data_IF_063227968651
#
_entry.id   IF_063227968651
#
_cell.length_a   1.000
_cell.length_b   1.000
_cell.length_c   1.000
_cell.angle_alpha   90.00
_cell.angle_beta   90.00
_cell.angle_gamma   90.00
#
_symmetry.space_group_name_H-M   'P 1'
#
loop_
_entity.id
_entity.type
_entity.pdbx_description
1 polymer ?
#
# COMPACT_ATOMS: atom_id res chain seq x y z
N UNK A 1 -4.43 10.08 21.47
CA UNK A 1 -3.15 10.96 20.71
C UNK A 1 -2.63 11.84 21.56
N UNK A 2 -1.33 12.54 21.31
CA UNK A 2 -1.15 13.71 22.44
C UNK A 2 -1.56 15.15 21.54
N UNK A 3 -1.18 15.95 22.14
CA UNK A 3 -0.91 17.26 21.58
C UNK A 3 0.13 17.66 21.24
N UNK A 4 0.06 18.50 20.12
CA UNK A 4 1.57 18.79 19.56
C UNK A 4 1.97 20.30 19.63
N UNK A 5 3.42 20.36 20.61
CA UNK A 5 3.87 21.68 20.51
C UNK A 5 5.03 21.82 19.80
N UNK A 6 5.04 23.19 19.74
CA UNK A 6 6.41 23.46 18.47
C UNK A 6 6.27 23.91 17.15
N UNK A 7 4.94 23.48 16.73
CA UNK A 7 4.29 23.41 15.52
C UNK A 7 3.91 24.83 15.09
N UNK A 8 4.32 25.27 13.98
CA UNK A 8 3.73 27.09 13.46
C UNK A 8 2.52 26.45 12.94
N UNK A 9 1.54 27.62 12.98
CA UNK A 9 0.54 27.62 12.04
C UNK A 9 0.20 29.42 12.05
N UNK A 10 -0.35 29.56 10.55
CA UNK A 10 -0.50 30.78 9.64
C UNK A 10 -2.33 30.92 10.15
N UNK A 11 -2.06 31.77 10.07
CA UNK A 11 -3.33 32.72 10.12
C UNK A 11 -3.11 33.49 8.60
N UNK A 12 -4.22 32.94 7.29
CA UNK A 12 -4.38 33.63 6.51
C UNK A 12 -5.77 34.84 6.11
N UNK A 13 -5.64 35.57 5.56
CA UNK A 13 -6.84 36.33 5.12
C UNK A 13 -7.61 36.27 3.51
N UNK A 14 -8.61 36.70 3.36
CA UNK A 14 -9.30 36.07 2.33
C UNK A 14 -8.72 36.31 1.12
N UNK A 15 -7.61 36.55 0.79
CA UNK A 15 -6.92 36.51 0.11
C UNK A 15 -5.83 35.57 -0.47
N UNK A 16 -5.27 34.54 0.48
CA UNK A 16 -4.73 33.66 1.45
C UNK A 16 -3.63 34.31 1.19
N UNK A 17 -3.01 35.29 1.73
CA UNK A 17 -1.82 35.79 2.39
C UNK A 17 -1.56 35.52 4.13
N UNK A 18 -0.19 35.25 4.62
CA UNK A 18 -0.47 35.49 5.46
C UNK A 18 -0.34 36.26 6.68
N UNK A 19 -1.21 36.96 7.43
CA UNK A 19 -0.92 37.87 8.44
C UNK A 19 -0.40 37.74 9.68
N UNK A 20 -0.63 36.81 10.09
CA UNK A 20 -0.27 36.38 11.22
C UNK A 20 0.52 34.72 11.37
N UNK A 21 1.77 34.74 12.19
CA UNK A 21 1.83 33.68 12.67
C UNK A 21 1.97 33.21 14.05
N UNK A 22 1.86 31.72 14.54
CA UNK A 22 2.00 31.39 15.80
C UNK A 22 2.49 30.31 16.05
N UNK A 23 2.89 29.71 17.20
CA UNK A 23 3.48 28.44 17.44
C UNK A 23 3.28 27.43 18.51
N UNK A 24 2.64 26.42 18.66
CA UNK A 24 1.72 25.79 19.22
C UNK A 24 2.31 25.73 20.60
N UNK A 25 1.94 25.54 22.01
CA UNK A 25 2.61 25.79 22.85
C UNK A 25 1.67 25.09 23.94
N UNK A 26 2.23 24.20 25.02
CA UNK A 26 1.24 23.78 26.07
C UNK A 26 1.30 25.15 27.12
N UNK A 27 -0.02 25.22 28.19
CA UNK A 27 -0.62 25.64 28.86
C UNK A 27 -0.75 25.00 30.14
N UNK A 28 -0.07 24.72 30.99
CA UNK A 28 -0.70 24.57 32.78
C UNK A 28 -1.71 24.83 33.11
N UNK A 29 -2.75 23.62 33.05
CA UNK A 29 -4.19 24.36 33.10
C UNK A 29 -4.58 24.45 34.65
N UNK A 30 -4.67 22.73 35.10
CA UNK A 30 -4.76 22.49 36.29
C UNK A 30 -3.90 22.67 37.33
N UNK A 31 -2.86 24.04 37.16
CA UNK A 31 -1.90 24.75 37.54
C UNK A 31 -0.59 23.68 38.82
N UNK A 32 -0.50 22.58 38.25
CA UNK A 32 0.33 21.48 39.15
C UNK A 32 1.72 21.72 38.70
N UNK A 33 2.22 22.20 37.70
CA UNK A 33 3.56 22.50 37.36
C UNK A 33 3.70 21.53 36.17
N UNK A 34 2.73 20.50 35.54
CA UNK A 34 3.41 20.03 34.25
C UNK A 34 2.80 20.00 33.18
N UNK A 35 3.42 20.23 32.28
CA UNK A 35 1.88 20.48 30.86
C UNK A 35 1.95 18.79 30.71
N UNK A 36 0.76 17.90 30.99
CA UNK A 36 0.12 17.23 30.34
C UNK A 36 -0.09 17.01 28.85
N UNK A 37 0.54 16.13 27.82
CA UNK A 37 -0.04 16.61 26.49
C UNK A 37 -0.98 16.35 25.82
N UNK A 38 -1.44 15.28 26.45
CA UNK A 38 -3.50 14.76 26.53
C UNK A 38 -4.11 15.76 27.01
N UNK A 39 -3.82 16.96 27.73
CA UNK A 39 -4.57 17.85 27.85
C UNK A 39 -4.82 19.29 27.97
N UNK A 40 -3.29 19.14 28.36
CA UNK A 40 -2.51 21.07 28.23
C UNK A 40 -1.56 21.25 26.32
N UNK A 41 -1.29 20.28 26.16
CA UNK A 41 -0.01 20.77 24.60
C UNK A 41 -1.12 21.50 23.35
N UNK A 42 -0.55 21.79 22.72
CA UNK A 42 -0.93 22.13 21.27
C UNK A 42 -1.41 23.47 20.73
N UNK A 43 -1.93 24.22 22.28
CA UNK A 43 -2.34 25.94 22.12
C UNK A 43 -1.57 26.27 21.25
N UNK A 44 -2.41 27.10 20.25
CA UNK A 44 -1.99 28.40 19.52
C UNK A 44 -3.19 29.42 19.47
N UNK A 45 -3.07 31.15 19.21
CA UNK A 45 -4.01 31.78 19.41
C UNK A 45 -3.38 33.46 18.41
N UNK A 46 -4.70 33.51 17.63
CA UNK A 46 -4.62 34.77 17.07
C UNK A 46 -5.25 35.96 17.71
N UNK A 47 -5.16 36.61 17.62
CA UNK A 47 -6.34 37.84 17.67
C UNK A 47 -6.50 38.61 16.27
N UNK A 48 -7.48 38.84 15.74
CA UNK A 48 -8.42 39.01 14.61
C UNK A 48 -9.54 39.92 15.02
N UNK A 49 -9.79 40.80 13.48
CA UNK A 49 -10.73 41.80 13.36
C UNK A 49 -12.09 40.88 13.46
N UNK A 50 -13.25 40.68 13.82
CA UNK A 50 -14.53 40.22 13.20
C UNK A 50 -15.88 40.11 11.93
N UNK A 51 -15.25 41.51 11.45
CA UNK A 51 -15.72 41.83 10.12
C UNK A 51 -14.75 41.41 9.03
N UNK A 52 -13.95 40.59 8.78
CA UNK A 52 -12.31 39.65 8.30
C UNK A 52 -12.66 38.00 8.31
N UNK A 53 -13.17 37.44 6.89
CA UNK A 53 -13.24 36.67 6.97
C UNK A 53 -11.46 35.62 6.90
N UNK A 54 -11.41 34.49 7.90
CA UNK A 54 -9.88 34.03 7.70
C UNK A 54 -9.80 32.41 8.14
N UNK A 55 -8.77 31.85 7.51
CA UNK A 55 -8.59 30.89 7.93
C UNK A 55 -6.75 30.41 8.34
N UNK A 56 -6.57 29.10 8.85
CA UNK A 56 -5.15 28.71 9.05
C UNK A 56 -5.01 27.79 8.61
N UNK A 57 -3.73 27.75 8.77
CA UNK A 57 -2.97 26.46 8.24
C UNK A 57 -1.81 26.38 9.07
N UNK A 58 -1.49 25.10 9.08
CA UNK A 58 -0.59 24.44 9.78
C UNK A 58 1.26 23.77 8.74
N UNK A 59 2.31 24.54 9.59
CA UNK A 59 3.36 24.06 8.32
C UNK A 59 3.55 23.22 8.87
N UNK A 60 3.76 21.52 8.11
CA UNK A 60 4.27 20.64 8.48
C UNK A 60 5.61 19.98 8.38
N UNK A 61 6.39 20.04 9.53
CA UNK A 61 7.84 19.17 9.73
C UNK A 61 7.80 18.37 8.26
N UNK A 62 8.81 18.22 7.87
CA UNK A 62 9.12 17.17 6.96
C UNK A 62 9.28 15.38 7.48
N UNK A 63 8.53 15.05 6.94
CA UNK A 63 8.22 13.55 7.68
C UNK A 63 6.80 13.31 7.95
N UNK A 64 5.75 14.33 7.74
CA UNK A 64 4.64 14.74 8.71
C UNK A 64 3.53 15.23 7.67
N UNK A 65 2.33 14.28 7.17
CA UNK A 65 1.08 14.95 6.64
C UNK A 65 0.02 15.09 7.57
N UNK A 66 -0.92 16.23 7.37
CA UNK A 66 -2.18 16.54 8.04
C UNK A 66 -3.23 15.67 7.71
N UNK A 67 -3.61 14.64 8.37
CA UNK A 67 -4.84 13.98 8.50
C UNK A 67 -5.97 14.23 8.75
N UNK A 68 -6.01 15.17 9.46
CA UNK A 68 -7.79 15.73 9.53
C UNK A 68 -7.26 17.42 9.48
N UNK A 69 -8.57 18.20 9.39
CA UNK A 69 -8.05 19.45 10.37
C UNK A 69 -9.89 19.94 10.06
N UNK A 70 -10.16 20.33 11.93
CA UNK A 70 -11.60 20.15 12.15
C UNK A 70 -11.65 22.05 12.64
N UNK A 71 -12.51 22.75 11.78
CA UNK A 71 -12.80 24.02 12.61
C UNK A 71 -13.91 23.95 13.49
N UNK A 72 -14.06 24.45 14.56
CA UNK A 72 -15.30 24.75 14.75
C UNK A 72 -15.95 26.72 15.16
N UNK A 73 -16.93 26.85 14.37
CA UNK A 73 -17.32 28.42 14.62
C UNK A 73 -17.75 28.37 15.98
N UNK A 74 -17.33 28.55 16.78
CA UNK A 74 -17.69 29.40 18.12
C UNK A 74 -18.85 30.30 18.63
N UNK A 75 -18.82 30.77 17.30
CA UNK A 75 -19.79 32.16 17.24
C UNK A 75 -21.23 31.02 17.02
N UNK A 76 -21.71 29.87 16.64
CA UNK A 76 -22.51 29.48 15.85
C UNK A 76 -23.38 29.78 17.66
N UNK A 77 -25.30 29.69 16.87
CA UNK A 77 -26.13 29.92 18.06
C UNK A 77 -25.97 28.65 19.21
N UNK A 78 -25.96 27.32 18.62
CA UNK A 78 -25.40 25.86 19.21
C UNK A 78 -24.52 26.04 20.32
N UNK A 79 -23.06 26.71 19.46
CA UNK A 79 -21.94 26.63 20.68
C UNK A 79 -22.13 27.93 21.13
N UNK A 80 -22.64 28.70 21.36
CA UNK A 80 -22.66 29.66 22.86
C UNK A 80 -24.07 29.33 23.43
N UNK A 81 -25.09 28.41 22.79
CA UNK A 81 -25.41 27.75 24.13
C UNK A 81 -25.22 26.58 24.84
N UNK A 82 -23.80 26.08 24.21
CA UNK A 82 -23.38 24.66 25.22
C UNK A 82 -22.65 25.72 26.48
N UNK A 83 -21.87 27.04 25.48
CA UNK A 83 -21.27 27.91 26.45
C UNK A 83 -22.02 28.17 27.71
N UNK A 84 -23.01 28.79 27.57
CA UNK A 84 -23.82 29.23 28.76
C UNK A 84 -24.02 28.26 29.72
N UNK A 85 -24.27 27.17 29.67
CA UNK A 85 -23.97 26.19 30.19
C UNK A 85 -23.02 26.04 31.26
N UNK A 86 -21.52 26.82 30.91
CA UNK A 86 -20.18 26.72 31.38
C UNK A 86 -19.81 24.98 32.17
N UNK A 87 -20.10 24.15 31.14
CA UNK A 87 -19.72 23.10 31.44
C UNK A 87 -18.11 22.73 31.60
N UNK A 88 -17.89 21.65 33.13
CA UNK A 88 -16.30 21.61 33.22
C UNK A 88 -16.24 19.93 33.43
N UNK A 89 -15.11 19.76 33.27
CA UNK A 89 -14.49 18.31 33.93
C UNK A 89 -14.34 18.69 35.33
N UNK A 90 -14.87 17.39 35.96
CA UNK A 90 -14.53 17.30 37.37
C UNK A 90 -12.99 16.49 37.41
N UNK A 91 -12.82 15.27 38.69
CA UNK A 91 -11.59 14.56 38.94
C UNK A 91 -11.96 13.84 37.38
N UNK A 92 -12.88 13.30 36.23
CA UNK A 92 -12.67 12.02 35.17
C UNK A 92 -14.18 12.61 34.84
N UNK A 93 -14.34 12.22 33.41
CA UNK A 93 -15.43 12.24 32.36
C UNK A 93 -16.75 11.03 33.24
N UNK A 94 -16.15 9.94 34.06
CA UNK A 94 -17.17 9.24 34.61
C UNK A 94 -17.61 8.12 33.71
N UNK A 95 -16.59 7.76 32.70
CA UNK A 95 -17.28 7.28 31.21
C UNK A 95 -18.08 5.88 31.82
N UNK A 96 -19.16 5.86 31.06
CA UNK A 96 -20.12 5.40 31.23
C UNK A 96 -20.71 4.60 32.55
N UNK A 97 -21.33 6.06 33.86
CA UNK A 97 -21.30 5.47 35.25
C UNK A 97 -22.88 5.38 34.62
N UNK A 98 -23.93 5.65 33.60
CA UNK A 98 -24.71 5.06 33.78
C UNK A 98 -25.73 3.77 32.69
N UNK A 99 -24.46 3.21 31.76
CA UNK A 99 -24.53 2.02 31.15
C UNK A 99 -24.82 2.70 30.12
N UNK A 100 -24.17 3.73 28.95
CA UNK A 100 -24.50 3.89 27.90
C UNK A 100 -23.25 4.52 27.10
N UNK A 101 -21.64 4.13 27.52
CA UNK A 101 -20.99 4.55 27.13
C UNK A 101 -20.51 6.26 27.24
N UNK A 102 -21.41 7.06 28.05
CA UNK A 102 -21.45 8.32 28.18
C UNK A 102 -20.50 9.05 28.80
N UNK A 103 -20.03 9.93 28.72
CA UNK A 103 -19.20 10.70 29.31
C UNK A 103 -19.57 12.00 30.11
N UNK A 104 -19.32 12.26 31.31
CA UNK A 104 -20.15 13.28 32.46
C UNK A 104 -19.23 14.40 32.39
N UNK A 105 -19.93 15.52 32.59
CA UNK A 105 -19.47 16.90 32.67
C UNK A 105 -20.41 17.75 33.60
N UNK A 106 -19.96 18.56 34.56
CA UNK A 106 -20.44 19.87 35.64
C UNK A 106 -20.62 21.22 35.18
N UNK A 107 -21.79 21.23 35.58
CA UNK A 107 -22.38 23.27 35.50
C UNK A 107 -22.29 23.42 37.30
N UNK A 108 -21.55 24.34 37.84
CA UNK A 108 -22.09 25.00 38.86
C UNK A 108 -23.41 25.76 39.16
N UNK A 109 -23.95 26.20 37.64
CA UNK A 109 -25.20 26.34 37.74
C UNK A 109 -26.38 25.82 37.45
N UNK A 110 -26.03 24.24 36.52
CA UNK A 110 -26.72 23.85 35.90
C UNK A 110 -26.62 22.35 36.50
N UNK A 111 -25.79 22.14 37.47
CA UNK A 111 -25.80 20.56 37.60
C UNK A 111 -25.10 19.67 36.63
N UNK A 112 -24.89 18.08 37.01
CA UNK A 112 -24.55 17.21 35.79
C UNK A 112 -25.29 17.38 34.53
N UNK A 113 -24.35 17.30 33.88
CA UNK A 113 -24.01 16.84 32.46
C UNK A 113 -23.89 15.25 31.47
N UNK A 114 -24.47 14.78 30.72
CA UNK A 114 -24.28 14.10 29.73
C UNK A 114 -23.89 13.94 28.30
N UNK A 115 -22.75 13.16 27.86
CA UNK A 115 -22.64 13.28 26.33
C UNK A 115 -22.60 12.07 26.21
N UNK A 116 -23.56 11.83 24.87
CA UNK A 116 -23.44 10.03 24.57
C UNK A 116 -22.40 9.91 23.50
N UNK A 117 -22.21 8.94 23.07
CA UNK A 117 -21.42 8.19 22.03
C UNK A 117 -22.20 8.88 20.41
N UNK A 118 -23.22 9.13 20.56
CA UNK A 118 -23.77 9.60 19.06
C UNK A 118 -23.74 11.03 19.15
N UNK A 119 -23.06 12.11 20.05
CA UNK A 119 -23.06 13.41 19.86
C UNK A 119 -24.52 13.92 20.68
N UNK A 120 -25.16 13.58 21.50
CA UNK A 120 -26.59 13.90 21.81
C UNK A 120 -25.75 14.90 23.42
N UNK A 121 -25.82 15.49 24.02
CA UNK A 121 -26.10 16.39 24.86
C UNK A 121 -26.94 16.50 25.48
N UNK A 122 -26.98 15.73 27.25
CA UNK A 122 -28.04 15.61 28.11
C UNK A 122 -27.77 16.46 29.42
N UNK A 123 -29.10 17.11 29.46
CA UNK A 123 -28.64 17.62 31.29
C UNK A 123 -29.72 16.92 32.08
N UNK A 124 -28.66 16.07 33.53
CA UNK A 124 -29.30 14.80 34.23
C UNK A 124 -30.38 15.84 34.66
N UNK A 125 -31.36 14.95 35.14
CA UNK A 125 -32.41 15.43 35.90
C UNK A 125 -33.00 14.77 37.34
N UNK A 126 -31.47 14.11 37.89
CA UNK A 126 -31.72 13.27 39.07
C UNK A 126 -32.42 11.62 39.26
N UNK A 127 -32.01 11.20 39.70
CA UNK A 127 -32.67 9.91 40.10
C UNK A 127 -31.37 8.66 40.02
N UNK A 128 -31.86 7.72 39.83
CA UNK A 128 -30.76 6.57 39.43
C UNK A 128 -30.00 6.68 38.17
N UNK A 129 -28.82 6.24 38.25
CA UNK A 129 -28.00 5.66 37.09
C UNK A 129 -28.46 4.78 35.91
N UNK A 130 -29.98 4.56 36.67
CA UNK A 130 -30.70 2.64 35.82
C UNK A 130 -32.02 2.84 35.89
N UNK A 131 -32.62 3.28 34.83
CA UNK A 131 -32.67 4.06 33.93
C UNK A 131 -31.50 5.30 33.64
N UNK A 132 -30.81 5.94 32.97
CA UNK A 132 -29.85 6.93 33.16
C UNK A 132 -31.18 7.47 32.59
N UNK A 133 -31.48 9.09 33.03
CA UNK A 133 -32.38 10.10 32.92
C UNK A 133 -32.27 10.99 32.42
N UNK A 134 -32.47 11.88 31.22
CA UNK A 134 -31.89 13.50 31.12
C UNK A 134 -32.78 14.21 30.28
N UNK A 135 -32.41 15.49 30.54
CA UNK A 135 -33.00 16.76 28.97
C UNK A 135 -32.54 16.57 28.48
N UNK A 136 -32.76 16.45 26.75
CA UNK A 136 -32.04 16.55 25.42
C UNK A 136 -31.56 18.39 25.94
N UNK A 137 -30.02 18.63 25.75
CA UNK A 137 -29.88 19.88 25.40
C UNK A 137 -29.99 20.42 24.03
N UNK A 138 -28.64 19.17 23.30
CA UNK A 138 -28.71 19.81 22.29
C UNK A 138 -28.47 18.51 21.37
N UNK A 139 -28.07 18.62 20.06
CA UNK A 139 -27.21 17.99 19.18
C UNK A 139 -25.72 18.48 18.96
N UNK A 140 -24.46 17.98 19.52
CA UNK A 140 -23.46 18.72 19.39
C UNK A 140 -22.45 17.51 18.74
N UNK A 141 -22.85 16.43 17.84
CA UNK A 141 -21.61 15.78 16.90
C UNK A 141 -20.92 14.96 17.84
N UNK A 142 -20.73 13.65 16.97
CA UNK A 142 -19.94 12.78 17.99
C UNK A 142 -18.59 13.48 18.11
N UNK A 143 -17.72 14.39 17.29
CA UNK A 143 -16.70 15.43 17.43
C UNK A 143 -16.79 15.39 19.25
N UNK A 144 -17.35 16.07 20.12
CA UNK A 144 -17.73 16.61 20.82
C UNK A 144 -17.66 15.59 22.22
N UNK A 145 -18.13 14.35 21.59
CA UNK A 145 -17.51 13.18 22.61
C UNK A 145 -16.01 12.42 22.63
N UNK A 146 -15.73 12.70 21.66
CA UNK A 146 -14.40 12.22 21.32
C UNK A 146 -13.31 13.21 21.53
N UNK A 147 -13.61 14.41 21.92
CA UNK A 147 -13.48 14.97 22.62
C UNK A 147 -14.15 16.22 23.22
N UNK A 148 -14.63 16.06 24.79
CA UNK A 148 -15.49 16.94 25.49
C UNK A 148 -15.08 18.20 25.47
N UNK A 149 -13.96 18.86 25.22
CA UNK A 149 -13.02 20.12 26.04
C UNK A 149 -13.52 21.01 24.66
N UNK A 150 -14.66 20.45 24.00
CA UNK A 150 -15.24 21.05 22.32
C UNK A 150 -16.53 21.77 23.25
N UNK A 151 -16.99 20.91 24.27
CA UNK A 151 -18.14 21.94 25.41
C UNK A 151 -17.70 22.66 26.44
N UNK A 152 -16.20 23.16 26.30
CA UNK A 152 -16.03 24.33 27.25
C UNK A 152 -15.37 25.36 26.26
N UNK A 153 -15.87 25.61 24.97
CA UNK A 153 -15.47 26.77 24.11
C UNK A 153 -14.49 28.03 24.55
N UNK A 154 -13.23 27.80 25.12
CA UNK A 154 -12.28 28.10 25.32
C UNK A 154 -12.69 29.33 26.91
N UNK A 155 -13.51 28.56 27.55
CA UNK A 155 -13.13 29.08 29.19
C UNK A 155 -12.10 28.84 29.65
N UNK A 156 -10.25 28.74 28.78
CA UNK A 156 -9.00 28.40 28.82
C UNK A 156 -8.56 29.85 28.69
N UNK A 157 -9.01 31.35 28.62
CA UNK A 157 -8.95 32.25 29.01
C UNK A 157 -8.21 32.60 30.62
N UNK A 158 -6.92 32.24 31.08
CA UNK A 158 -6.34 32.63 31.92
C UNK A 158 -5.82 34.05 31.97
N UNK A 159 -6.42 34.98 30.89
CA UNK A 159 -6.66 36.32 30.71
C UNK A 159 -8.03 36.96 31.32
N UNK A 160 -7.53 37.92 31.97
CA UNK A 160 -8.79 38.71 32.84
C UNK A 160 -9.54 39.73 31.91
N UNK A 161 -9.36 39.47 30.45
CA UNK A 161 -9.73 40.18 30.01
C UNK A 161 -11.55 39.53 29.23
N UNK A 162 -12.26 39.77 30.06
CA UNK A 162 -14.02 39.53 29.69
C UNK A 162 -14.70 40.31 28.38
N UNK A 163 -13.63 40.82 27.81
CA UNK A 163 -13.96 41.62 26.47
C UNK A 163 -13.65 40.98 25.10
N UNK A 164 -12.71 39.81 25.12
CA UNK A 164 -12.45 38.89 23.47
C UNK A 164 -13.44 37.56 23.76
N UNK A 165 -14.11 37.84 22.38
CA UNK A 165 -14.88 36.67 22.06
C UNK A 165 -14.01 35.78 21.21
N UNK A 166 -13.73 34.53 21.71
CA UNK A 166 -13.27 33.26 20.94
C UNK A 166 -14.60 33.08 19.81
N UNK A 167 -14.01 33.28 18.09
CA UNK A 167 -14.50 33.32 17.26
C UNK A 167 -14.46 31.77 16.63
N UNK A 168 -13.47 31.24 16.79
CA UNK A 168 -13.37 30.16 15.78
C UNK A 168 -12.52 29.57 16.65
N UNK A 169 -12.29 27.82 16.70
CA UNK A 169 -11.24 26.84 17.21
C UNK A 169 -10.97 26.08 15.93
N UNK A 170 -9.65 25.78 15.28
CA UNK A 170 -9.36 24.83 14.27
C UNK A 170 -8.47 23.71 14.95
N UNK A 171 -8.51 22.55 14.81
CA UNK A 171 -7.75 21.37 15.82
C UNK A 171 -6.99 20.73 14.07
N UNK A 172 -5.85 20.40 14.25
CA UNK A 172 -5.03 19.80 13.34
C UNK A 172 -4.52 18.12 13.78
N UNK A 173 -5.07 17.35 12.78
CA UNK A 173 -4.16 16.16 13.17
C UNK A 173 -3.52 15.80 12.01
N UNK A 174 -1.93 15.06 12.64
CA UNK A 174 -1.14 14.89 11.90
C UNK A 174 -0.61 13.30 12.08
N UNK A 175 -0.11 12.97 10.86
CA UNK A 175 0.34 11.92 11.07
C UNK A 175 2.09 11.97 10.74
N UNK A 176 2.94 11.03 11.06
CA UNK A 176 4.59 11.11 11.16
C UNK A 176 3.92 9.98 9.45
N UNK A 177 5.38 10.04 8.43
CA UNK A 177 5.09 9.15 7.58
C UNK A 177 6.47 9.19 6.20
N UNK A 178 6.69 7.88 6.02
CA UNK A 178 7.86 8.00 5.39
C UNK A 178 7.77 7.70 3.82
N UNK A 179 8.65 7.05 3.38
CA UNK A 179 8.43 6.39 1.79
C UNK A 179 8.78 5.04 1.77
N UNK A 180 8.06 4.19 1.07
CA UNK A 180 8.45 2.73 0.43
C UNK A 180 8.90 3.34 -1.06
N UNK A 181 10.00 3.01 -1.38
CA UNK A 181 10.25 2.26 -2.75
C UNK A 181 11.37 1.42 -3.41
N UNK A 182 10.73 0.67 -4.16
CA UNK A 182 11.58 0.02 -4.66
C UNK A 182 11.35 -0.61 -6.36
N UNK A 183 12.09 -1.58 -7.36
CA UNK A 183 12.03 -1.85 -8.70
C UNK A 183 11.67 -2.98 -8.88
N UNK A 184 11.79 -3.22 -10.04
CA UNK A 184 11.33 -4.53 -10.82
C UNK A 184 12.12 -4.86 -12.14
N UNK A 185 12.63 -6.02 -11.92
CA UNK A 185 13.29 -6.38 -13.24
C UNK A 185 12.59 -7.10 -13.89
N UNK A 186 13.16 -7.57 -15.13
CA UNK A 186 12.71 -8.85 -15.99
C UNK A 186 14.03 -9.91 -15.47
N UNK A 187 13.46 -10.90 -14.68
CA UNK A 187 14.37 -12.10 -14.20
C UNK A 187 14.15 -13.13 -15.54
N UNK A 188 15.37 -13.37 -16.30
CA UNK A 188 15.75 -13.74 -17.40
C UNK A 188 16.00 -15.28 -17.11
N UNK A 189 16.49 -15.61 -16.21
CA UNK A 189 16.82 -17.18 -15.54
C UNK A 189 16.19 -17.78 -15.05
N UNK A 190 15.01 -16.90 -14.81
CA UNK A 190 13.91 -17.18 -13.57
C UNK A 190 14.62 -17.55 -12.05
N UNK A 191 16.09 -17.22 -11.65
CA UNK A 191 16.48 -17.83 -10.41
C UNK A 191 16.92 -16.69 -9.63
N UNK A 192 15.60 -15.64 -9.85
CA UNK A 192 15.61 -14.46 -8.60
C UNK A 192 17.07 -13.60 -8.39
N UNK A 193 17.52 -13.21 -8.92
CA UNK A 193 18.77 -12.84 -9.24
C UNK A 193 18.56 -11.75 -10.44
N UNK A 194 19.08 -10.68 -10.42
CA UNK A 194 19.43 -9.80 -11.12
C UNK A 194 20.70 -10.02 -11.87
N UNK A 195 20.82 -10.44 -13.20
CA UNK A 195 22.25 -11.13 -13.96
C UNK A 195 22.91 -10.29 -14.79
N UNK A 196 24.09 -10.18 -14.80
CA UNK A 196 24.82 -10.07 -15.43
C UNK A 196 24.78 -10.52 -17.31
N UNK A 197 24.42 -10.32 -17.77
CA UNK A 197 23.95 -11.20 -19.47
C UNK A 197 25.64 -11.06 -20.42
N UNK A 198 26.43 -12.68 -19.94
CA UNK A 198 27.25 -12.22 -20.91
C UNK A 198 26.68 -12.23 -22.60
N UNK A 199 27.64 -11.06 -23.03
CA UNK A 199 27.52 -11.23 -24.67
C UNK A 199 28.59 -11.85 -25.26
N UNK A 200 28.08 -13.24 -25.65
CA UNK A 200 29.06 -13.82 -26.29
C UNK A 200 29.54 -13.23 -27.96
N UNK A 201 31.01 -12.97 -27.92
CA UNK A 201 31.35 -12.74 -29.33
C UNK A 201 31.49 -12.90 -30.86
N UNK A 202 30.60 -13.02 -31.23
CA UNK A 202 30.91 -13.13 -32.55
C UNK A 202 29.06 -14.22 -33.49
N UNK A 203 28.41 -13.84 -33.44
CA UNK A 203 26.78 -14.85 -34.30
C UNK A 203 26.74 -13.13 -34.59
N UNK A 204 26.71 -13.48 -36.24
CA UNK A 204 26.18 -12.61 -37.12
C UNK A 204 24.78 -12.70 -37.42
N UNK A 205 24.22 -11.92 -36.29
CA UNK A 205 22.15 -11.95 -35.90
C UNK A 205 21.99 -11.05 -37.13
N UNK A 206 21.27 -11.30 -38.25
CA UNK A 206 20.21 -10.80 -39.18
C UNK A 206 19.10 -10.31 -38.33
N UNK A 207 19.21 -8.75 -38.35
CA UNK A 207 17.94 -8.06 -37.62
C UNK A 207 16.51 -7.70 -38.71
N UNK A 208 15.73 -8.04 -38.18
CA UNK A 208 14.81 -7.60 -39.10
C UNK A 208 14.63 -5.84 -39.15
N UNK A 209 14.57 -5.58 -40.55
CA UNK A 209 15.33 -4.37 -41.35
C UNK A 209 14.32 -3.26 -40.80
N UNK A 210 12.90 -3.42 -39.72
CA UNK A 210 12.66 -2.53 -38.99
C UNK A 210 12.98 -1.32 -38.49
N UNK A 211 13.14 -0.07 -38.73
CA UNK A 211 13.08 0.90 -37.11
C UNK A 211 12.43 0.16 -35.91
N UNK A 212 12.94 0.23 -35.05
CA UNK A 212 12.96 -0.31 -33.28
C UNK A 212 11.86 0.81 -33.37
N UNK A 213 10.66 1.11 -32.51
CA UNK A 213 10.42 2.60 -31.98
C UNK A 213 11.03 3.27 -31.20
N UNK A 214 11.40 4.63 -31.08
CA UNK A 214 12.35 5.46 -30.19
C UNK A 214 12.20 4.84 -28.96
N UNK A 215 13.46 4.64 -28.55
CA UNK A 215 14.02 3.94 -26.88
C UNK A 215 13.76 2.37 -26.83
N UNK A 216 13.16 2.03 -27.61
CA UNK A 216 13.23 0.17 -28.09
C UNK A 216 14.26 -0.28 -28.35
N UNK A 217 14.73 -1.65 -27.13
CA UNK A 217 15.90 -2.32 -27.61
C UNK A 217 15.31 -3.69 -27.77
N UNK A 218 16.30 -4.21 -28.64
CA UNK A 218 16.72 -5.84 -29.17
C UNK A 218 17.31 -6.71 -27.91
N UNK A 219 16.83 -7.95 -27.65
CA UNK A 219 17.39 -8.55 -26.46
C UNK A 219 16.95 -9.80 -26.95
N UNK A 220 18.19 -10.97 -26.48
CA UNK A 220 17.78 -12.37 -27.24
C UNK A 220 18.38 -13.06 -25.99
N UNK A 221 17.78 -14.16 -26.01
CA UNK A 221 17.80 -15.42 -25.13
C UNK A 221 18.53 -16.52 -25.66
N UNK A 222 19.40 -16.90 -25.04
CA UNK A 222 20.64 -17.50 -25.34
C UNK A 222 19.77 -18.95 -24.65
N UNK A 223 19.38 -19.04 -23.65
CA UNK A 223 18.92 -20.63 -23.26
C UNK A 223 17.61 -20.97 -23.73
N UNK A 224 17.03 -20.14 -24.43
CA UNK A 224 15.55 -20.58 -25.17
C UNK A 224 15.61 -20.26 -26.81
N UNK A 225 17.21 -19.48 -26.89
CA UNK A 225 17.15 -19.50 -28.73
C UNK A 225 16.22 -18.38 -28.80
N UNK A 226 15.36 -17.22 -28.53
CA UNK A 226 14.13 -16.40 -29.14
C UNK A 226 14.27 -15.16 -28.76
N UNK A 227 13.76 -14.46 -29.57
CA UNK A 227 14.51 -12.41 -30.02
C UNK A 227 12.80 -12.21 -28.83
N UNK A 228 13.57 -10.91 -28.10
CA UNK A 228 12.50 -9.97 -27.63
C UNK A 228 12.97 -8.56 -28.10
N UNK A 229 11.76 -8.17 -28.00
CA UNK A 229 11.63 -6.50 -28.17
C UNK A 229 11.55 -5.69 -26.99
N UNK A 230 12.16 -5.12 -25.99
CA UNK A 230 12.11 -4.14 -24.54
C UNK A 230 11.67 -2.82 -25.30
N UNK A 231 10.74 -2.73 -25.10
CA UNK A 231 9.93 -0.91 -25.34
C UNK A 231 11.11 -0.07 -24.54
N UNK A 232 10.46 1.21 -24.76
CA UNK A 232 11.00 2.46 -24.33
C UNK A 232 10.65 2.82 -23.01
N UNK A 233 9.44 1.45 -22.26
CA UNK A 233 8.98 1.31 -20.90
C UNK A 233 9.39 -0.02 -20.51
N UNK A 234 10.49 -0.66 -20.85
CA UNK A 234 11.35 -1.78 -20.44
C UNK A 234 10.34 -2.95 -20.31
N UNK A 235 8.56 -2.85 -21.11
CA UNK A 235 8.30 -4.00 -21.91
C UNK A 235 8.52 -4.96 -22.62
N UNK A 236 9.01 -5.93 -22.05
CA UNK A 236 9.49 -7.25 -23.30
C UNK A 236 8.27 -7.74 -24.01
N UNK A 237 8.26 -7.53 -25.66
CA UNK A 237 7.42 -8.29 -26.56
C UNK A 237 8.30 -9.47 -27.22
N UNK A 238 7.88 -10.83 -27.25
CA UNK A 238 8.29 -11.35 -27.83
C UNK A 238 8.13 -11.64 -29.68
N UNK A 239 9.22 -11.31 -29.91
CA UNK A 239 9.24 -11.68 -31.76
C UNK A 239 9.52 -12.62 -32.38
N UNK A 240 10.08 -13.53 -31.66
CA UNK A 240 10.36 -15.04 -32.29
C UNK A 240 11.85 -16.19 -32.11
N UNK A 241 11.62 -17.31 -32.43
CA UNK A 241 12.69 -18.13 -32.16
C UNK A 241 13.85 -17.88 -33.24
N UNK A 242 15.36 -17.88 -32.88
CA UNK A 242 16.29 -18.15 -34.04
C UNK A 242 16.04 -19.10 -35.11
N UNK A 243 15.13 -18.81 -36.47
CA UNK A 243 14.87 -19.60 -37.56
C UNK A 243 16.51 -19.34 -38.28
N UNK A 244 17.51 -20.33 -37.58
CA UNK A 244 18.00 -20.86 -38.34
C UNK A 244 18.79 -22.01 -39.15
N UNK A 245 17.33 -22.72 -39.26
CA UNK A 245 16.78 -23.58 -40.32
C UNK A 245 16.70 -23.41 -41.48
N UNK A 246 17.55 -22.97 -42.15
CA UNK A 246 17.93 -23.14 -43.41
C UNK A 246 17.45 -22.87 -44.37
N UNK A 247 16.09 -21.15 -44.14
CA UNK A 247 15.77 -20.85 -45.73
C UNK A 247 16.56 -19.83 -46.71
N UNK A 248 17.43 -20.10 -47.99
CA UNK A 248 18.39 -19.81 -48.47
C UNK A 248 17.88 -18.55 -49.12
N UNK A 249 17.22 -17.66 -48.53
CA UNK A 249 16.46 -16.47 -49.05
C UNK A 249 16.41 -15.12 -48.72
N UNK A 250 16.51 -15.06 -47.37
CA UNK A 250 17.10 -13.59 -47.27
C UNK A 250 18.72 -13.17 -46.59
N UNK A 251 19.45 -14.26 -47.64
CA UNK A 251 21.16 -13.46 -48.09
C UNK A 251 21.16 -13.43 -49.54
N UNK A 252 20.24 -13.19 -50.67
CA UNK A 252 20.82 -12.92 -51.66
C UNK A 252 20.07 -12.18 -52.46
N UNK A 253 19.13 -11.12 -52.03
CA UNK A 253 18.41 -9.97 -52.58
C UNK A 253 18.99 -7.91 -52.14
N UNK A 254 19.74 -8.05 -51.08
CA UNK A 254 20.39 -6.59 -50.38
C UNK A 254 21.92 -6.80 -49.94
N UNK A 255 22.88 -7.03 -50.40
CA UNK A 255 24.15 -6.36 -50.23
C UNK A 255 24.62 -5.37 -49.49
N UNK A 256 23.23 -4.24 -49.08
CA UNK A 256 23.54 -3.02 -48.76
C UNK A 256 23.34 -2.61 -46.99
N UNK A 257 23.01 -4.03 -46.70
CA UNK A 257 22.71 -3.81 -45.07
C UNK A 257 23.06 -4.73 -44.07
N UNK A 258 24.18 -4.56 -44.18
CA UNK A 258 25.29 -4.73 -42.71
C UNK A 258 25.62 -3.35 -42.58
N UNK A 259 24.95 -3.23 -41.45
CA UNK A 259 25.46 -1.87 -40.46
C UNK A 259 25.71 -2.93 -39.44
N UNK A 260 26.69 -2.82 -38.84
CA UNK A 260 27.36 -3.26 -37.74
C UNK A 260 27.37 -1.93 -36.93
N UNK A 261 26.30 -1.99 -35.73
CA UNK A 261 26.11 -0.85 -35.11
C UNK A 261 26.73 -1.26 -33.65
N UNK A 262 27.90 -0.54 -33.33
CA UNK A 262 28.13 -0.30 -31.98
C UNK A 262 27.26 -1.19 -31.07
N UNK A 263 27.84 -1.93 -30.12
CA UNK A 263 27.46 -2.75 -28.87
C UNK A 263 26.78 -1.77 -28.40
N UNK A 264 25.85 -2.19 -27.48
CA UNK A 264 25.07 -1.42 -26.32
C UNK A 264 25.43 -2.24 -25.37
N UNK A 265 26.13 -1.33 -24.21
CA UNK A 265 26.98 -1.83 -22.94
C UNK A 265 25.46 -2.10 -21.80
N UNK A 266 24.44 -2.46 -22.15
CA UNK A 266 23.61 -3.15 -21.02
C UNK A 266 23.53 -4.50 -20.53
N UNK A 267 24.57 -4.57 -19.81
CA UNK A 267 25.09 -6.30 -19.37
C UNK A 267 24.54 -6.25 -18.21
N UNK A 268 23.20 -5.96 -18.21
CA UNK A 268 22.16 -6.77 -16.85
C UNK A 268 20.69 -6.89 -17.47
N UNK A 269 19.86 -7.69 -16.78
CA UNK A 269 18.64 -7.69 -17.12
C UNK A 269 17.92 -6.94 -16.83
N UNK A 270 17.40 -6.40 -17.48
CA UNK A 270 16.36 -5.02 -17.58
C UNK A 270 15.07 -4.55 -16.88
N UNK A 271 15.74 -3.51 -16.03
CA UNK A 271 14.16 -2.62 -15.02
C UNK A 271 12.94 -2.44 -16.18
N UNK A 272 12.02 -3.14 -15.53
CA UNK A 272 10.76 -3.63 -16.07
C UNK A 272 9.12 -2.53 -15.39
N UNK A 273 8.54 -2.36 -16.13
CA UNK A 273 7.71 -0.98 -15.95
C UNK A 273 5.85 -2.03 -16.04
N UNK A 274 4.92 -1.73 -15.58
CA UNK A 274 3.39 -1.87 -15.73
C UNK A 274 3.57 -3.10 -14.54
N UNK A 275 4.37 -3.48 -13.68
CA UNK A 275 4.12 -4.41 -12.46
C UNK A 275 3.56 -4.03 -11.13
N UNK A 276 2.45 -4.41 -10.84
CA UNK A 276 1.37 -3.66 -9.56
C UNK A 276 2.08 -4.35 -8.54
N UNK A 277 2.52 -3.17 -7.43
CA UNK A 277 2.91 -3.63 -6.37
C UNK A 277 1.29 -3.31 -4.99
N UNK A 278 1.70 -3.94 -3.74
CA UNK A 278 0.53 -4.09 -3.24
C UNK A 278 1.59 -3.31 -1.50
N UNK A 279 1.10 -2.40 -0.92
CA UNK A 279 1.36 -2.22 0.53
C UNK A 279 0.35 -2.77 1.25
N UNK A 280 0.55 -3.63 2.88
CA UNK A 280 -0.43 -4.41 3.16
C UNK A 280 0.02 -4.19 4.42
N UNK A 281 -0.75 -3.71 5.69
CA UNK A 281 -0.48 -3.46 6.59
C UNK A 281 -0.51 -4.82 7.50
N UNK A 282 -0.10 -4.39 9.03
CA UNK A 282 0.27 -5.71 9.86
C UNK A 282 -1.12 -6.46 10.15
N UNK A 283 -2.07 -5.99 9.44
CA UNK A 283 -3.49 -6.94 9.86
C UNK A 283 -4.27 -7.54 8.36
N UNK A 284 -2.85 -7.59 7.36
CA UNK A 284 -3.18 -8.14 6.08
C UNK A 284 -3.85 -7.09 5.52
N UNK A 285 -4.59 -6.05 5.17
CA UNK A 285 -5.05 -5.63 4.44
C UNK A 285 -4.53 -4.93 3.70
N UNK A 286 -4.30 -4.65 2.13
CA UNK A 286 -3.63 -3.88 0.88
C UNK A 286 -4.51 -2.08 1.59
N UNK A 287 -3.19 -1.66 1.96
CA UNK A 287 -3.40 -0.06 2.41
C UNK A 287 -3.34 1.03 1.24
N UNK A 288 -2.50 0.25 0.05
CA UNK A 288 -2.28 1.56 -1.37
C UNK A 288 -1.65 0.10 -2.28
N UNK A 289 -1.88 0.71 -3.65
CA UNK A 289 -1.32 -0.17 -4.81
C UNK A 289 -0.73 0.82 -5.45
N UNK A 290 0.13 -0.03 -6.50
CA UNK A 290 0.73 1.01 -7.46
C UNK A 290 1.28 -0.22 -8.65
N UNK A 291 2.05 0.39 -9.60
CA UNK A 291 2.66 0.08 -10.59
C UNK A 291 3.90 0.58 -10.80
N UNK A 292 5.02 -0.26 -11.59
CA UNK A 292 5.45 0.41 -11.76
C UNK A 292 6.19 1.19 -12.52
N UNK A 293 6.90 2.15 -13.17
CA UNK A 293 7.17 2.92 -14.02
C UNK A 293 8.29 3.79 -14.21
N UNK A 294 8.62 4.47 -15.34
CA UNK A 294 10.23 5.28 -15.59
C UNK A 294 9.53 6.15 -14.56
N UNK A 295 10.81 7.16 -14.19
CA UNK A 295 10.31 8.66 -13.25
C UNK A 295 12.20 9.26 -13.51
N UNK A 296 12.08 10.02 -14.81
CA UNK A 296 13.02 10.99 -14.48
C UNK A 296 13.13 11.92 -13.35
N UNK A 297 14.12 11.23 -12.44
CA UNK A 297 14.56 11.61 -11.20
C UNK A 297 15.52 13.37 -11.76
N UNK A 298 16.20 12.94 -12.88
CA UNK A 298 17.26 14.10 -13.27
C UNK A 298 16.40 15.66 -13.97
N UNK A 299 15.02 15.59 -14.43
CA UNK A 299 14.53 16.27 -14.83
C UNK A 299 15.09 16.53 -16.24
N UNK A 300 15.41 15.82 -16.85
CA UNK A 300 16.50 16.27 -17.96
C UNK A 300 15.75 15.86 -19.42
N UNK A 301 14.52 15.34 -19.37
CA UNK A 301 13.67 14.72 -20.17
C UNK A 301 14.13 14.00 -20.87
N UNK A 302 14.86 12.93 -20.81
CA UNK A 302 15.07 12.00 -21.18
C UNK A 302 15.64 10.16 -19.89
N UNK A 303 14.98 9.24 -19.95
CA UNK A 303 14.85 7.98 -19.40
C UNK A 303 15.94 7.63 -19.07
N UNK A 304 16.90 7.23 -18.58
CA UNK A 304 18.23 6.44 -18.53
C UNK A 304 17.48 5.12 -17.85
N UNK A 305 17.87 4.12 -18.45
CA UNK A 305 17.14 3.09 -18.42
C UNK A 305 17.90 2.01 -16.61
N UNK A 306 18.97 2.32 -16.56
CA UNK A 306 19.84 1.71 -15.05
C UNK A 306 19.33 2.87 -13.90
N UNK A 307 19.07 3.96 -14.19
CA UNK A 307 18.55 4.54 -12.83
C UNK A 307 17.15 5.39 -12.91
N UNK A 308 16.46 4.99 -13.92
CA UNK A 308 15.59 5.75 -14.07
C UNK A 308 13.91 4.68 -14.32
N UNK A 309 14.36 3.26 -15.27
CA UNK A 309 13.54 2.20 -15.31
C UNK A 309 12.34 1.60 -14.12
N UNK A 310 11.21 0.98 -14.47
CA UNK A 310 10.86 0.61 -13.59
C UNK A 310 10.81 0.14 -11.57
N UNK A 311 10.51 1.39 -11.68
CA UNK A 311 10.18 2.21 -10.34
C UNK A 311 8.95 1.97 -9.88
N UNK A 312 8.91 1.53 -8.41
CA UNK A 312 7.88 1.89 -7.73
C UNK A 312 7.69 3.03 -6.31
N UNK A 313 6.52 3.98 -5.96
CA UNK A 313 6.91 4.81 -4.79
C UNK A 313 5.48 4.64 -4.00
N UNK A 314 5.53 4.48 -2.51
CA UNK A 314 3.93 4.28 -2.13
C UNK A 314 4.88 6.39 -0.84
N UNK A 315 4.46 6.72 -1.31
CA UNK A 315 4.86 8.13 -0.49
C UNK A 315 3.88 8.45 0.51
N UNK A 316 3.94 9.20 1.40
CA UNK A 316 2.92 9.50 2.72
C UNK A 316 2.84 8.46 3.67
N UNK A 317 3.70 7.24 3.57
CA UNK A 317 3.06 5.87 4.21
C UNK A 317 3.22 5.93 6.07
N UNK A 318 2.09 6.28 6.44
CA UNK A 318 2.20 6.07 7.49
C UNK A 318 3.64 5.24 8.80
N UNK A 319 4.32 6.17 9.52
CA UNK A 319 5.46 5.22 10.46
C UNK A 319 4.55 3.86 11.15
N UNK A 320 5.40 2.87 10.47
CA UNK A 320 5.10 1.72 10.39
C UNK A 320 5.58 0.07 10.64
N UNK A 321 5.23 -1.18 10.67
CA UNK A 321 5.56 -2.20 10.02
C UNK A 321 4.60 -2.69 8.74
N UNK A 322 5.27 -2.74 7.59
CA UNK A 322 4.44 -3.45 6.20
C UNK A 322 5.23 -4.00 5.47
N UNK A 323 4.49 -5.08 4.91
CA UNK A 323 4.44 -6.06 4.12
C UNK A 323 4.29 -5.09 2.36
N UNK A 324 5.51 -5.43 1.85
CA UNK A 324 5.35 -5.01 0.28
C UNK A 324 5.43 -6.26 -0.43
N UNK A 325 4.39 -6.37 -1.57
CA UNK A 325 3.99 -7.57 -2.50
C UNK A 325 3.71 -7.39 -3.88
N UNK A 326 4.00 -8.00 -4.71
CA UNK A 326 4.00 -8.65 -5.87
C UNK A 326 2.87 -9.14 -6.01
N UNK A 327 1.45 -9.27 -6.82
CA UNK A 327 0.75 -9.98 -7.01
C UNK A 327 1.38 -10.91 -7.92
N UNK A 328 0.92 -12.19 -8.53
CA UNK A 328 0.96 -12.62 -9.62
C UNK A 328 -0.14 -12.17 -10.64
N UNK A 329 0.64 -11.64 -12.41
CA UNK A 329 0.03 -11.57 -13.25
C UNK A 329 -0.15 -12.25 -13.89
N UNK A 330 -1.02 -12.10 -15.10
CA UNK A 330 -1.46 -13.49 -16.05
C UNK A 330 0.06 -13.68 -17.32
N UNK A 331 0.78 -14.64 -17.35
CA UNK A 331 1.72 -14.75 -18.48
C UNK A 331 3.19 -14.14 -17.58
N UNK A 332 3.27 -14.04 -16.23
CA UNK A 332 4.27 -13.84 -15.62
C UNK A 332 4.39 -14.30 -14.49
N UNK A 333 5.58 -14.83 -13.72
CA UNK A 333 5.72 -15.03 -12.41
C UNK A 333 6.58 -14.30 -11.91
N UNK A 334 6.55 -13.93 -10.51
CA UNK A 334 7.85 -13.10 -9.26
C UNK A 334 8.51 -14.00 -9.12
N UNK A 335 10.06 -14.19 -9.18
CA UNK A 335 10.99 -14.53 -9.28
C UNK A 335 11.60 -14.32 -7.84
N UNK A 336 11.49 -13.16 -7.64
CA UNK A 336 12.25 -12.94 -5.96
C UNK A 336 11.32 -11.90 -5.24
N UNK A 337 11.02 -11.75 -3.79
CA UNK A 337 12.59 -12.23 -3.39
C UNK A 337 12.05 -14.29 -2.94
N UNK A 338 11.52 -14.59 -3.76
CA UNK A 338 11.07 -16.27 -3.52
C UNK A 338 12.24 -16.78 -4.38
N UNK A 339 11.83 -18.14 -4.04
CA UNK A 339 13.18 -19.28 -5.28
C UNK A 339 12.04 -19.22 -6.63
N UNK A 340 12.69 -20.37 -7.63
CA UNK A 340 12.11 -20.65 -8.76
C UNK A 340 10.79 -21.53 -8.48
N UNK A 341 10.92 -22.62 -7.40
CA UNK A 341 10.13 -23.28 -7.45
C UNK A 341 8.80 -22.83 -6.66
N UNK A 342 9.01 -21.95 -5.70
CA UNK A 342 7.66 -20.98 -4.93
C UNK A 342 7.33 -20.15 -6.22
N UNK A 343 7.82 -19.79 -7.03
CA UNK A 343 7.15 -18.42 -7.62
C UNK A 343 6.46 -19.56 -8.93
N UNK A 344 6.63 -20.29 -9.20
CA UNK A 344 5.77 -21.75 -10.12
C UNK A 344 5.04 -21.89 -9.01
N UNK A 345 4.85 -22.39 -7.61
CA UNK A 345 3.79 -22.61 -7.06
C UNK A 345 2.65 -21.18 -6.70
N UNK A 346 3.61 -20.64 -6.75
CA UNK A 346 2.38 -18.89 -6.63
C UNK A 346 2.08 -18.60 -8.14
N UNK A 347 2.19 -18.94 -9.51
CA UNK A 347 1.68 -18.61 -10.45
C UNK A 347 0.78 -19.86 -10.48
N UNK A 348 0.62 -21.00 -10.85
CA UNK A 348 0.03 -22.11 -10.25
C UNK A 348 -1.02 -22.13 -9.97
N UNK A 349 -1.27 -21.25 -8.80
CA UNK A 349 -1.87 -21.67 -7.58
C UNK A 349 -3.49 -20.22 -8.10
N UNK A 350 -2.28 -19.01 -8.89
CA UNK A 350 -3.11 -17.75 -8.68
C UNK A 350 -4.30 -17.81 -10.05
N UNK A 351 -3.29 -19.22 -11.63
CA UNK A 351 -4.00 -19.70 -12.48
C UNK A 351 -5.09 -20.65 -11.96
N UNK A 352 -5.07 -21.85 -11.29
CA UNK A 352 -6.19 -22.70 -11.60
C UNK A 352 -7.00 -22.38 -10.04
N UNK A 353 -6.23 -21.81 -8.78
CA UNK A 353 -6.92 -21.65 -6.96
C UNK A 353 -6.80 -23.28 -7.11
N UNK A 354 -5.66 -23.47 -6.81
CA UNK A 354 -6.08 -24.74 -6.15
C UNK A 354 -6.18 -25.53 -4.36
N UNK A 355 -7.13 -26.21 -4.48
CA UNK A 355 -7.91 -26.40 -3.09
C UNK A 355 -7.35 -27.85 -2.90
N UNK A 356 -7.11 -28.01 -1.26
CA UNK A 356 -7.04 -29.19 -0.52
C UNK A 356 -8.87 -29.64 -0.39
N UNK A 357 -8.93 -31.22 -0.24
CA UNK A 357 -10.15 -31.84 -0.12
C UNK A 357 -9.79 -32.46 1.08
N UNK A 358 -10.88 -33.13 2.38
CA UNK A 358 -10.49 -33.98 2.95
C UNK A 358 -9.70 -34.91 3.40
N UNK A 359 -9.53 -35.41 1.82
CA UNK A 359 -8.17 -36.29 1.73
C UNK A 359 -7.57 -35.94 0.37
N UNK A 360 -6.19 -36.54 0.27
CA UNK A 360 -5.18 -36.10 -1.12
C UNK A 360 -5.53 -37.21 -1.60
N UNK A 361 -6.09 -38.40 -1.32
CA UNK A 361 -6.52 -39.69 -1.96
C UNK A 361 -5.33 -40.33 -2.53
N UNK A 362 -3.94 -40.03 -1.31
CA UNK A 362 -2.87 -41.02 -1.73
C UNK A 362 -2.81 -42.24 -2.21
N UNK A 363 -2.12 -42.20 -3.21
CA UNK A 363 -1.89 -43.38 -4.40
C UNK A 363 -3.32 -43.95 -4.72
N UNK A 364 -4.57 -43.49 -5.31
CA UNK A 364 -5.77 -43.80 -5.77
C UNK A 364 -5.51 -44.47 -6.91
N UNK A 365 -4.84 -43.57 -7.78
CA UNK A 365 -3.86 -43.83 -9.26
C UNK A 365 -2.82 -45.16 -9.57
N UNK A 366 -2.34 -45.43 -8.31
CA UNK A 366 -1.01 -46.62 -8.27
C UNK A 366 0.15 -45.97 -8.79
N UNK A 367 0.23 -44.91 -8.58
CA UNK A 367 1.47 -44.14 -9.28
C UNK A 367 2.21 -42.97 -7.64
N UNK A 368 1.70 -43.09 -6.28
CA UNK A 368 1.93 -42.36 -5.15
C UNK A 368 2.03 -41.18 -5.28
N UNK A 369 0.87 -40.63 -6.23
CA UNK A 369 0.49 -39.34 -6.43
C UNK A 369 -0.61 -38.58 -4.96
N UNK A 370 -0.81 -37.73 -5.00
CA UNK A 370 -1.76 -36.86 -4.24
C UNK A 370 -2.37 -35.95 -4.76
N UNK A 371 -3.44 -35.94 -4.52
CA UNK A 371 -4.71 -35.31 -5.42
C UNK A 371 -5.15 -33.54 -4.91
N UNK A 372 -5.00 -32.78 -5.37
CA UNK A 372 -5.47 -31.59 -5.13
C UNK A 372 -7.30 -30.84 -6.30
N UNK A 373 -8.16 -30.08 -6.12
CA UNK A 373 -8.94 -29.59 -6.76
C UNK A 373 -8.33 -28.22 -7.30
N UNK A 374 -8.75 -27.72 -8.43
CA UNK A 374 -8.87 -26.39 -9.19
C UNK A 374 -10.20 -26.09 -8.64
N UNK A 375 -10.23 -24.63 -9.20
CA UNK A 375 -11.45 -23.32 -8.85
C UNK A 375 -12.68 -24.25 -9.51
N UNK A 376 -12.12 -25.21 -10.83
CA UNK A 376 -12.81 -25.10 -11.65
C UNK A 376 -13.43 -26.89 -11.50
N UNK A 377 -12.91 -27.33 -10.00
CA UNK A 377 -13.84 -28.72 -9.74
C UNK A 377 -12.82 -29.75 -10.45
N UNK A 378 -12.23 -29.76 -11.23
CA UNK A 378 -11.16 -30.44 -11.78
C UNK A 378 -10.15 -31.03 -10.84
N UNK A 379 -9.72 -32.55 -11.10
CA UNK A 379 -8.96 -32.99 -9.94
C UNK A 379 -7.27 -32.86 -10.52
N UNK A 380 -6.79 -32.52 -10.62
CA UNK A 380 -5.25 -32.55 -10.39
C UNK A 380 -4.31 -33.30 -9.63
N UNK A 381 -3.15 -33.90 -10.06
CA UNK A 381 -2.55 -35.06 -9.06
C UNK A 381 -0.98 -34.40 -9.43
N UNK A 382 -0.32 -34.33 -8.31
CA UNK A 382 0.91 -34.39 -8.10
C UNK A 382 2.06 -36.06 -8.04
N UNK A 383 3.12 -36.03 -8.37
CA UNK A 383 3.84 -36.90 -8.24
C UNK A 383 5.10 -36.73 -7.22
N UNK A 384 5.84 -37.93 -6.93
CA UNK A 384 6.80 -37.56 -5.60
C UNK A 384 7.61 -36.88 -6.18
N UNK A 385 8.23 -37.13 -7.64
CA UNK A 385 8.91 -35.87 -8.34
C UNK A 385 8.80 -34.58 -8.75
N UNK A 386 7.39 -34.26 -8.22
CA UNK A 386 7.26 -32.88 -8.31
C UNK A 386 6.22 -32.47 -9.74
N UNK A 387 5.99 -33.11 -10.32
CA UNK A 387 5.43 -33.41 -11.72
C UNK A 387 3.75 -32.79 -11.44
N UNK A 388 2.97 -31.94 -11.54
CA UNK A 388 1.42 -31.47 -11.16
C UNK A 388 1.12 -31.98 -12.74
N UNK A 389 0.22 -32.54 -12.47
CA UNK A 389 -0.61 -32.81 -13.71
C UNK A 389 -2.33 -32.42 -13.39
N UNK A 390 -3.26 -31.90 -14.49
CA UNK A 390 -4.47 -31.87 -14.73
C UNK A 390 -5.19 -33.39 -15.27
N UNK A 391 -5.77 -34.03 -14.59
CA UNK A 391 -6.36 -35.47 -14.65
C UNK A 391 -7.13 -35.94 -15.59
N UNK A 392 -6.48 -36.49 -16.92
CA UNK A 392 -7.49 -36.84 -17.75
C UNK A 392 -8.58 -37.90 -16.70
N UNK A 393 -9.91 -37.22 -16.81
CA UNK A 393 -10.92 -38.02 -15.97
C UNK A 393 -10.91 -39.39 -17.08
N UNK A 394 -10.95 -40.49 -15.79
CA UNK A 394 -11.48 -41.69 -16.18
C UNK A 394 -9.79 -42.63 -16.47
N UNK A 395 -8.93 -41.79 -16.81
CA UNK A 395 -7.28 -42.27 -16.53
C UNK A 395 -7.10 -43.51 -15.30
N UNK A 396 -6.87 -44.47 -15.01
CA UNK A 396 -6.64 -44.56 -14.15
C UNK A 396 -5.47 -46.20 -14.36
N UNK A 397 -4.91 -46.96 -13.53
CA UNK A 397 -4.16 -47.93 -13.45
C UNK A 397 -4.64 -49.22 -14.34
N UNK A 398 -6.03 -49.21 -14.38
CA UNK A 398 -6.42 -50.67 -14.85
C UNK A 398 -6.94 -50.36 -16.72
N UNK A 399 -6.43 -49.27 -17.14
CA UNK A 399 -6.98 -47.61 -18.26
C UNK A 399 -5.10 -47.88 -18.77
N UNK A 400 -4.39 -48.08 -18.29
CA UNK A 400 -3.05 -47.73 -19.38
C UNK A 400 -2.42 -46.70 -18.40
N UNK A 401 -2.92 -46.67 -16.81
CA UNK A 401 -2.05 -45.60 -15.88
C UNK A 401 -2.45 -44.04 -15.86
N UNK A 402 -2.25 -43.28 -14.69
CA UNK A 402 -2.70 -41.68 -14.68
C UNK A 402 -2.49 -41.42 -16.34
N UNK A 403 -3.46 -40.66 -16.60
CA UNK A 403 -3.17 -39.55 -17.71
C UNK A 403 -3.59 -38.49 -17.72
N UNK A 404 -2.67 -37.49 -17.75
CA UNK A 404 -2.87 -36.00 -17.28
C UNK A 404 -2.37 -34.48 -18.47
N UNK A 405 -2.51 -34.00 -18.50
CA UNK A 405 -1.55 -32.98 -19.08
C UNK A 405 -0.96 -32.02 -18.18
N UNK A 406 0.22 -31.98 -18.23
CA UNK A 406 1.19 -31.47 -17.33
C UNK A 406 1.13 -29.66 -16.94
N UNK A 407 1.06 -29.40 -15.93
CA UNK A 407 0.78 -27.99 -15.63
C UNK A 407 1.92 -27.22 -14.81
N UNK A 408 2.85 -27.93 -14.03
CA UNK A 408 4.05 -27.64 -13.74
C UNK A 408 5.01 -28.86 -13.69
N UNK A 409 5.77 -28.40 -13.09
CA UNK A 409 7.14 -29.06 -12.46
C UNK A 409 7.56 -28.08 -11.49
N UNK A 410 7.30 -28.60 -10.09
CA UNK A 410 8.13 -28.47 -8.82
C UNK A 410 8.89 -29.50 -7.66
N UNK A 411 9.06 -28.76 -6.65
CA UNK A 411 10.05 -29.50 -5.98
C UNK A 411 9.44 -30.68 -5.36
N UNK A 412 10.24 -32.20 -5.01
CA UNK A 412 9.60 -33.06 -3.99
C UNK A 412 8.52 -32.44 -3.03
N UNK A 413 8.60 -31.81 -2.34
CA UNK A 413 8.69 -31.03 -1.42
C UNK A 413 7.05 -30.45 -1.47
N UNK A 414 6.98 -29.75 -2.38
CA UNK A 414 4.94 -29.54 -2.87
C UNK A 414 4.46 -30.99 -2.81
N UNK A 415 4.87 -32.09 -3.10
CA UNK A 415 4.32 -33.47 -3.13
C UNK A 415 4.06 -33.77 -1.57
N UNK A 416 5.32 -33.62 -0.62
CA UNK A 416 5.44 -33.90 0.98
C UNK A 416 4.07 -32.98 1.70
N UNK A 417 4.51 -31.61 1.15
CA UNK A 417 3.53 -30.56 1.86
C UNK A 417 2.36 -29.65 0.84
N UNK A 418 1.23 -30.28 0.24
CA UNK A 418 0.11 -29.65 -0.60
C UNK A 418 -0.25 -28.30 0.06
N UNK A 419 0.23 -28.05 1.32
CA UNK A 419 -0.16 -26.48 1.24
C UNK A 419 0.62 -25.42 0.89
N UNK A 420 1.79 -25.66 0.63
CA UNK A 420 2.55 -25.25 -0.35
C UNK A 420 2.57 -25.14 -1.62
N UNK A 421 1.40 -25.70 -1.96
CA UNK A 421 0.69 -25.84 -3.49
C UNK A 421 -0.55 -24.72 -3.30
N UNK A 422 -1.02 -25.52 -2.31
CA UNK A 422 -2.44 -24.56 -2.35
C UNK A 422 -2.82 -23.15 -1.99
N UNK A 423 -1.81 -22.62 -0.83
CA UNK A 423 -2.09 -21.53 0.13
C UNK A 423 -0.19 -21.46 -0.61
N UNK A 424 0.54 -21.15 -1.50
CA UNK A 424 1.38 -20.59 -1.77
C UNK A 424 1.85 -19.67 -0.78
N UNK A 425 3.18 -19.33 -0.31
CA UNK A 425 3.36 -18.29 0.62
C UNK A 425 4.02 -17.40 -0.24
N UNK A 426 3.64 -16.12 -0.33
CA UNK A 426 3.23 -14.66 -1.50
C UNK A 426 5.02 -14.69 -1.27
N UNK A 427 5.23 -13.98 -2.69
CA UNK A 427 6.26 -13.26 -2.68
C UNK A 427 6.81 -12.03 -2.18
N UNK A 428 6.61 -11.24 -1.13
CA UNK A 428 6.81 -10.15 0.01
C UNK A 428 7.96 -10.30 0.94
N UNK A 429 8.13 -8.80 0.23
CA UNK A 429 9.18 -8.16 1.98
C UNK A 429 8.88 -7.19 3.06
N UNK A 430 9.24 -7.62 3.87
CA UNK A 430 8.85 -6.41 4.96
C UNK A 430 9.60 -5.55 5.03
N UNK A 431 8.82 -4.21 5.54
CA UNK A 431 9.87 -2.86 5.43
C UNK A 431 9.16 -2.12 6.70
N UNK A 432 9.95 -1.77 7.67
CA UNK A 432 10.14 -0.88 8.83
C UNK A 432 9.64 0.67 7.91
N UNK A 433 8.60 1.11 8.23
CA UNK A 433 8.55 2.93 7.44
C UNK A 433 8.85 3.53 8.89
N UNK A 434 9.74 5.00 8.84
CA UNK A 434 9.90 6.02 9.97
C UNK A 434 9.37 7.01 9.55
N UNK A 435 9.75 8.11 10.32
CA UNK A 435 9.51 9.35 10.12
C UNK A 435 10.25 9.56 9.26
N UNK A 436 10.32 10.69 8.17
CA UNK A 436 11.33 11.16 6.71
C UNK A 436 12.06 10.21 6.25
N UNK A 437 12.33 8.69 6.58
CA UNK A 437 12.66 8.06 6.38
C UNK A 437 12.21 7.21 4.92
N UNK A 438 13.10 7.01 4.00
CA UNK A 438 12.54 6.21 2.70
C UNK A 438 13.28 4.50 3.18
N UNK A 439 12.47 3.72 3.08
CA UNK A 439 12.92 2.14 2.88
C UNK A 439 13.05 2.21 1.64
N UNK A 440 14.09 1.79 1.34
CA UNK A 440 14.98 1.55 -0.14
C UNK A 440 14.57 -0.19 -0.42
N UNK A 441 15.31 -0.06 -1.45
CA UNK A 441 15.68 -1.80 -1.98
C UNK A 441 15.13 -2.95 -1.48
N UNK A 442 14.10 -2.26 -1.82
CA UNK A 442 12.40 -3.65 -1.83
C UNK A 442 12.54 -3.66 -3.60
N UNK A 443 13.17 -5.03 -3.60
CA UNK A 443 13.25 -5.54 -5.23
C UNK A 443 11.92 -6.73 -5.64
N UNK A 444 12.17 -6.59 -6.94
CA UNK A 444 11.41 -7.86 -7.47
C UNK A 444 11.36 -8.41 -8.77
N UNK A 445 12.04 -9.80 -8.90
CA UNK A 445 12.52 -10.14 -10.02
C UNK A 445 11.01 -11.08 -10.65
N UNK A 446 11.11 -10.98 -12.37
CA UNK A 446 9.60 -10.77 -12.86
C UNK A 446 10.21 -11.55 -14.22
N UNK A 447 9.60 -13.37 -14.11
CA UNK A 447 10.18 -14.17 -15.57
C UNK A 447 8.84 -14.09 -16.36
N UNK A 448 8.95 -13.89 -17.45
CA UNK A 448 7.71 -14.11 -18.38
C UNK A 448 7.65 -15.42 -18.82
N UNK A 449 6.78 -15.84 -18.87
CA UNK A 449 6.13 -17.56 -19.16
C UNK A 449 5.69 -17.05 -20.97
N UNK A 450 6.68 -18.05 -21.57
CA UNK A 450 6.60 -18.05 -23.15
C UNK A 450 5.64 -18.76 -23.37
N UNK A 451 4.99 -18.55 -24.51
CA UNK A 451 3.67 -19.14 -24.96
C UNK A 451 3.73 -20.78 -25.47
N UNK A 452 4.67 -21.29 -25.24
CA UNK A 452 4.96 -22.59 -25.63
C UNK A 452 4.33 -23.64 -24.07
N UNK A 453 4.00 -22.34 -23.27
CA UNK A 453 3.41 -22.92 -21.90
C UNK A 453 1.45 -22.68 -22.08
N UNK A 454 1.20 -21.78 -23.14
CA UNK A 454 -0.13 -21.42 -23.30
C UNK A 454 -0.87 -22.13 -24.42
N UNK A 455 -0.42 -23.20 -25.04
CA UNK A 455 -1.53 -23.92 -25.65
C UNK A 455 -2.27 -25.06 -24.72
N UNK A 456 -2.12 -24.19 -23.37
CA UNK A 456 -3.64 -25.08 -22.45
C UNK A 456 -4.01 -24.11 -21.54
N UNK A 457 -3.69 -23.08 -21.65
CA UNK A 457 -4.89 -21.77 -20.88
C UNK A 457 -6.47 -21.83 -21.19
#
# INVERSE_FOLDING_TARGET
>A
EPWLDGWTVQLLDSQGLVVQTAVTSGRDMNLDGRIDAETEGGWYQFVVSDDQAYSVRQILPNGWVQTAEISFDTSSPASQQINDLQLRQRVSYYLNAGGLGEKWLYSDTRGWHYITPDGVLYRWTGGGLTPLRGTKVADVGTEYFADPTLLFNGQYSSESDANQSVIARTDFGNAEVGEVRGRAWLDFYSNGQRDTIELVPDVFVLYPADPLPEGSEWFYDYENAVWYIIDADGNPSYFGPNEDDGGDDFNRTNPGNIQARTFIEQETEPWINGRTVELVDRNGNVVATTTTQSIDFNNDGTIQPETERGWYVFEDVPSGDYTVRMPSQSGWMVTAPVSETQATAISVDAAYGLERTLSDFFNWGHENERWVLDRNHRWNYILPDGRLYEWTVGSNSANGGLQGTLRATLSAEYYNDLNLLTDPPAAVVTVSVRSGAVADDVLFGNHRMLDELIGSL
#
